data_IF_388154176335
#
_entry.id   IF_388154176335
#
_cell.length_a   1.000
_cell.length_b   1.000
_cell.length_c   1.000
_cell.angle_alpha   90.00
_cell.angle_beta   90.00
_cell.angle_gamma   90.00
#
_symmetry.space_group_name_H-M   'P 1'
#
loop_
_entity.id
_entity.type
_entity.pdbx_description
1 polymer ?
#
# COMPACT_ATOMS: atom_id res chain seq x y z
N UNK A 1 0.05 39.74 -1.66
CA UNK A 1 0.94 38.27 -1.00
C UNK A 1 -0.45 37.21 -1.83
N UNK A 2 0.25 35.85 -1.66
CA UNK A 2 -0.65 34.76 -2.23
C UNK A 2 -0.89 34.06 -0.92
N UNK A 3 -2.26 33.67 -0.19
CA UNK A 3 -2.82 32.98 0.48
C UNK A 3 -3.41 32.01 0.13
N UNK A 4 -3.40 30.48 0.83
CA UNK A 4 -4.04 29.76 0.51
C UNK A 4 -5.33 29.49 2.30
N UNK A 5 -6.15 29.06 1.25
CA UNK A 5 -7.42 28.35 1.99
C UNK A 5 -7.19 27.33 2.64
N UNK A 6 -7.05 27.08 3.57
CA UNK A 6 -6.30 25.48 4.67
C UNK A 6 -7.74 25.51 5.31
N UNK A 7 -9.00 26.11 5.18
CA UNK A 7 -10.18 25.98 5.77
C UNK A 7 -10.80 24.75 5.25
N UNK A 8 -10.87 23.78 6.42
CA UNK A 8 -12.08 22.55 6.04
C UNK A 8 -13.90 23.21 6.09
N UNK A 9 -14.38 23.00 4.69
CA UNK A 9 -15.64 23.29 4.23
C UNK A 9 -16.48 22.58 5.17
N UNK A 10 -17.95 22.36 5.99
CA UNK A 10 -18.76 22.04 6.75
C UNK A 10 -18.97 20.67 5.70
N UNK A 11 -18.95 20.58 4.78
CA UNK A 11 -19.58 19.31 4.08
C UNK A 11 -18.30 18.02 4.02
N UNK A 12 -16.92 18.64 3.90
CA UNK A 12 -16.06 17.69 3.94
C UNK A 12 -15.86 17.44 5.33
N UNK A 13 -16.84 18.38 6.38
CA UNK A 13 -16.09 18.15 7.99
C UNK A 13 -17.37 16.98 8.47
N UNK A 14 -18.34 17.21 7.73
CA UNK A 14 -19.81 15.84 8.40
C UNK A 14 -19.41 14.99 7.51
N UNK A 15 -18.87 14.84 6.58
CA UNK A 15 -18.25 13.52 6.04
C UNK A 15 -17.00 12.85 6.96
N UNK A 16 -16.24 13.58 6.82
CA UNK A 16 -15.23 12.76 7.99
C UNK A 16 -15.65 12.22 9.13
N UNK A 17 -16.36 13.49 9.62
CA UNK A 17 -17.56 12.55 11.24
C UNK A 17 -18.32 11.43 10.75
N UNK A 18 -18.91 11.27 9.97
CA UNK A 18 -19.73 9.97 9.61
C UNK A 18 -18.56 8.91 8.98
N UNK A 19 -17.31 9.07 8.75
CA UNK A 19 -16.24 7.75 8.50
C UNK A 19 -15.86 7.99 9.84
N UNK A 20 -15.27 9.07 11.07
CA UNK A 20 -15.08 8.28 12.23
C UNK A 20 -15.70 7.51 12.83
N UNK A 21 -16.54 7.62 13.10
CA UNK A 21 -17.67 6.72 13.48
C UNK A 21 -17.77 5.40 12.75
N UNK A 22 -17.14 5.03 11.97
CA UNK A 22 -16.80 3.74 11.65
C UNK A 22 -15.53 2.74 11.31
N UNK A 23 -14.74 4.06 11.78
CA UNK A 23 -12.93 3.87 11.49
C UNK A 23 -12.69 2.67 12.16
N UNK A 24 -13.26 2.31 13.78
CA UNK A 24 -12.62 0.97 14.35
C UNK A 24 -13.21 -0.43 13.64
N UNK A 25 -14.55 -0.31 13.34
CA UNK A 25 -15.26 -1.56 12.19
C UNK A 25 -14.41 -1.82 10.86
N UNK A 26 -13.66 -0.45 10.36
CA UNK A 26 -12.92 -0.60 8.81
C UNK A 26 -11.01 -1.32 9.29
N UNK A 27 -10.87 -0.66 10.27
CA UNK A 27 -9.53 -0.87 10.57
C UNK A 27 -9.38 -2.19 11.36
N UNK A 28 -10.69 -2.82 11.80
CA UNK A 28 -10.61 -4.49 12.29
C UNK A 28 -10.93 -5.53 10.74
N UNK A 29 -11.65 -5.16 10.17
CA UNK A 29 -12.14 -5.83 8.66
C UNK A 29 -10.74 -5.61 8.35
N UNK A 30 -10.19 -4.72 7.78
CA UNK A 30 -8.69 -4.70 6.91
C UNK A 30 -7.53 -5.79 7.65
N UNK A 31 -7.56 -5.56 9.15
CA UNK A 31 -6.83 -6.54 9.98
C UNK A 31 -7.10 -7.58 9.40
N UNK A 32 -8.03 -8.24 9.56
CA UNK A 32 -8.67 -9.60 9.01
C UNK A 32 -8.40 -9.91 7.39
N UNK A 33 -8.77 -8.34 7.27
CA UNK A 33 -8.23 -9.23 5.47
C UNK A 33 -6.49 -9.56 5.06
N UNK A 34 -5.69 -8.69 6.18
CA UNK A 34 -4.34 -8.79 5.94
C UNK A 34 -3.49 -9.78 6.62
N UNK A 35 -4.68 -10.60 7.34
CA UNK A 35 -3.89 -11.99 8.10
C UNK A 35 -4.64 -13.14 7.02
N UNK A 36 -5.45 -13.11 6.63
CA UNK A 36 -5.60 -13.48 5.79
C UNK A 36 -5.22 -13.92 3.80
N UNK A 37 -4.18 -12.71 4.02
CA UNK A 37 -3.39 -12.39 2.68
C UNK A 37 -2.48 -13.40 3.18
N UNK A 38 -1.78 -12.85 4.73
CA UNK A 38 -0.74 -13.29 5.20
C UNK A 38 -0.15 -14.96 5.21
N UNK A 39 -1.54 -15.31 5.82
CA UNK A 39 -1.75 -17.17 5.53
C UNK A 39 -1.26 -17.84 4.46
N UNK A 40 -2.46 -16.84 3.12
CA UNK A 40 -2.66 -18.03 2.03
C UNK A 40 -1.17 -17.28 1.21
N UNK A 41 -0.26 -15.88 1.37
CA UNK A 41 1.01 -15.73 0.78
C UNK A 41 1.58 -16.84 1.18
N UNK A 42 1.99 -16.97 2.59
CA UNK A 42 3.03 -17.95 3.31
C UNK A 42 3.04 -19.39 2.29
N UNK A 43 2.01 -20.10 2.74
CA UNK A 43 1.49 -21.31 1.82
C UNK A 43 1.89 -21.20 0.80
N UNK A 44 2.31 -19.69 -0.02
CA UNK A 44 2.43 -20.63 -1.52
C UNK A 44 4.08 -19.86 -1.34
N UNK A 45 4.93 -19.39 -0.43
CA UNK A 45 6.00 -19.28 -0.26
C UNK A 45 6.47 -17.81 -0.88
N UNK A 46 5.22 -17.17 -0.30
CA UNK A 46 5.84 -15.48 -0.65
C UNK A 46 5.58 -14.96 -0.01
N UNK A 47 6.47 -13.68 0.71
CA UNK A 47 6.67 -13.09 1.84
C UNK A 47 5.60 -11.78 1.55
N UNK A 48 4.61 -12.52 2.97
CA UNK A 48 3.62 -11.34 2.61
C UNK A 48 3.86 -10.17 4.19
N UNK A 49 4.02 -8.46 3.24
CA UNK A 49 4.90 -7.58 4.46
C UNK A 49 3.46 -7.22 6.04
N UNK A 50 3.75 -7.59 6.72
CA UNK A 50 3.32 -7.65 7.96
C UNK A 50 3.99 -6.20 8.48
N UNK A 51 3.27 -5.36 9.73
CA UNK A 51 3.18 -4.58 10.63
C UNK A 51 4.74 -4.99 10.82
N UNK A 52 5.54 -4.00 11.55
CA UNK A 52 6.66 -4.19 12.63
C UNK A 52 6.29 -4.52 13.94
N UNK A 53 7.35 -4.99 14.86
CA UNK A 53 7.03 -5.39 16.11
C UNK A 53 6.89 -4.09 16.95
N UNK A 54 6.00 -3.54 17.96
CA UNK A 54 5.81 -2.75 18.80
C UNK A 54 4.96 -1.70 18.03
N UNK A 55 4.01 -2.02 16.71
CA UNK A 55 3.62 -1.05 15.82
C UNK A 55 2.37 -1.87 16.13
N UNK A 56 1.36 -1.09 15.04
CA UNK A 56 -0.30 -1.20 14.98
C UNK A 56 -0.27 -0.92 13.60
N UNK A 57 -0.54 -1.27 12.32
CA UNK A 57 -0.61 -0.58 10.86
C UNK A 57 -2.15 -0.65 10.77
N UNK A 58 -2.99 0.15 10.09
CA UNK A 58 -4.10 0.24 9.75
C UNK A 58 -4.25 -0.74 8.35
N UNK A 59 -3.32 -1.31 7.81
CA UNK A 59 -2.80 -2.15 6.61
C UNK A 59 -3.60 -1.54 5.29
N UNK A 60 -3.77 0.29 5.13
CA UNK A 60 -4.31 0.98 4.15
C UNK A 60 -3.63 0.26 2.88
N UNK A 61 -2.63 -0.05 2.49
CA UNK A 61 -2.16 -1.21 1.63
C UNK A 61 -1.75 -2.43 2.05
N UNK A 62 -2.40 -3.39 1.42
CA UNK A 62 -1.35 -4.68 1.45
C UNK A 62 -0.63 -4.88 0.36
N UNK A 63 0.32 -5.83 0.35
CA UNK A 63 1.73 -6.02 -0.16
C UNK A 63 2.24 -7.21 0.12
N UNK A 64 3.02 -7.64 -1.03
CA UNK A 64 3.93 -9.03 -0.95
C UNK A 64 5.26 -9.03 -1.48
N UNK A 65 6.15 -9.47 -1.49
CA UNK A 65 7.39 -9.58 -2.14
C UNK A 65 7.47 -11.00 -2.90
N UNK A 66 7.49 -10.52 -4.48
CA UNK A 66 8.15 -11.53 -5.39
C UNK A 66 9.50 -11.69 -5.52
N UNK A 67 10.32 -12.62 -6.11
CA UNK A 67 11.80 -13.14 -6.22
C UNK A 67 12.43 -12.28 -6.99
N UNK A 68 11.57 -11.43 -7.61
CA UNK A 68 12.38 -10.38 -8.78
C UNK A 68 11.94 -9.66 -9.28
N UNK A 69 12.06 -8.46 -10.00
CA UNK A 69 11.44 -7.51 -11.04
C UNK A 69 10.93 -8.34 -12.41
N UNK A 70 11.31 -9.41 -12.66
CA UNK A 70 10.54 -10.23 -13.55
C UNK A 70 9.10 -11.02 -13.24
N UNK A 71 9.22 -11.41 -12.33
CA UNK A 71 8.47 -12.24 -11.72
C UNK A 71 7.20 -11.31 -11.46
N UNK A 72 7.87 -9.55 -10.35
CA UNK A 72 6.84 -8.83 -10.64
C UNK A 72 5.61 -8.20 -11.75
N UNK A 73 6.67 -8.10 -12.41
CA UNK A 73 6.17 -7.42 -13.97
C UNK A 73 5.15 -8.68 -14.42
N UNK A 74 5.65 -9.95 -14.52
CA UNK A 74 4.73 -11.06 -14.94
C UNK A 74 3.51 -11.26 -14.24
N UNK A 75 3.31 -11.31 -13.03
CA UNK A 75 2.02 -10.75 -11.88
C UNK A 75 1.17 -9.70 -11.83
N UNK A 76 1.74 -8.51 -12.11
CA UNK A 76 1.25 -7.30 -12.57
C UNK A 76 0.76 -6.94 -13.45
N UNK A 77 1.53 -7.73 -14.64
CA UNK A 77 0.37 -7.98 -16.39
C UNK A 77 -0.42 -9.25 -15.81
N UNK A 78 -0.29 -10.17 -15.69
CA UNK A 78 -1.90 -11.08 -15.36
C UNK A 78 -2.81 -10.62 -14.63
N UNK A 79 -2.45 -10.03 -13.47
CA UNK A 79 -3.43 -9.59 -12.30
C UNK A 79 -4.65 -8.73 -13.27
N UNK A 80 -4.14 -7.81 -13.76
CA UNK A 80 -4.75 -6.51 -14.06
C UNK A 80 -5.54 -7.05 -15.40
N UNK A 81 -4.96 -7.76 -16.62
CA UNK A 81 -5.38 -8.49 -17.53
C UNK A 81 -6.95 -8.83 -17.36
N UNK A 82 -6.49 -9.56 -15.72
CA UNK A 82 -7.73 -10.43 -15.25
C UNK A 82 -8.44 -9.81 -14.25
N UNK A 83 -8.81 -8.54 -14.53
CA UNK A 83 -9.58 -7.34 -13.91
C UNK A 83 -8.94 -7.33 -12.11
N UNK A 84 -8.32 -7.54 -11.56
CA UNK A 84 -7.34 -7.30 -10.70
C UNK A 84 -6.24 -6.66 -9.83
N UNK A 85 -6.79 -5.60 -9.84
CA UNK A 85 -5.86 -4.28 -9.58
C UNK A 85 -4.86 -4.36 -9.08
N UNK A 86 -3.91 -4.16 -9.29
CA UNK A 86 -2.54 -4.26 -8.53
C UNK A 86 -1.68 -3.68 -9.15
N UNK A 87 -0.54 -3.31 -8.43
CA UNK A 87 0.42 -1.98 -8.66
C UNK A 87 1.60 -1.83 -7.93
N UNK A 88 2.53 -1.53 -9.20
CA UNK A 88 4.45 -2.15 -8.03
C UNK A 88 4.20 -1.00 -6.88
N UNK A 89 5.45 -0.78 -5.96
CA UNK A 89 5.70 0.06 -5.38
C UNK A 89 5.64 1.47 -6.14
N UNK A 90 5.58 2.51 -5.22
CA UNK A 90 5.70 3.98 -5.84
C UNK A 90 7.18 3.85 -6.28
N UNK A 91 7.32 4.89 -7.08
CA UNK A 91 9.08 4.88 -8.14
C UNK A 91 9.83 5.47 -7.17
N UNK A 92 10.49 5.27 -6.91
CA UNK A 92 11.63 6.03 -5.66
C UNK A 92 12.10 7.38 -5.78
N UNK A 93 12.17 8.06 -4.88
CA UNK A 93 12.13 9.75 -5.12
C UNK A 93 13.45 10.18 -6.07
N UNK A 94 14.55 9.47 -5.35
CA UNK A 94 15.84 9.67 -5.95
C UNK A 94 16.36 9.46 -7.38
N UNK A 95 15.14 8.80 -8.24
CA UNK A 95 14.91 8.16 -10.04
C UNK A 95 14.36 8.93 -10.25
N UNK A 96 13.75 10.12 -9.72
CA UNK A 96 12.72 10.82 -10.05
C UNK A 96 13.79 12.27 -10.96
N UNK A 97 13.95 12.69 -12.37
CA UNK A 97 14.50 13.15 -13.32
C UNK A 97 14.72 14.67 -11.87
N UNK A 98 14.02 15.20 -11.31
CA UNK A 98 14.18 16.38 -10.40
C UNK A 98 15.17 16.35 -9.53
N UNK A 99 14.90 15.36 -9.05
CA UNK A 99 15.83 14.52 -7.80
C UNK A 99 17.06 13.92 -7.68
N UNK A 100 17.44 13.19 -8.99
CA UNK A 100 18.58 11.99 -8.89
C UNK A 100 19.77 13.14 -8.96
N UNK A 101 20.09 14.43 -8.64
CA UNK A 101 21.33 14.82 -8.19
C UNK A 101 21.22 15.63 -6.87
N UNK A 102 20.26 15.41 -6.03
CA UNK A 102 20.22 15.61 -4.69
C UNK A 102 20.77 14.76 -3.76
N UNK A 103 21.14 15.42 -2.51
CA UNK A 103 22.34 14.23 -1.38
C UNK A 103 21.22 13.17 -1.14
N UNK A 104 21.82 11.97 -0.93
CA UNK A 104 20.88 10.77 -0.85
C UNK A 104 22.57 10.06 -0.25
N UNK A 105 21.84 9.02 0.70
CA UNK A 105 22.85 7.78 1.15
C UNK A 105 22.45 6.56 0.15
N UNK A 106 22.95 5.70 0.87
CA UNK A 106 22.90 3.99 0.44
C UNK A 106 21.31 3.64 0.38
N UNK A 107 20.77 3.53 -0.97
CA UNK A 107 19.03 2.83 -1.20
C UNK A 107 19.19 1.80 -1.35
N UNK A 108 20.28 1.49 -2.01
CA UNK A 108 19.81 -0.42 -2.34
C UNK A 108 18.93 -1.05 -1.79
N UNK A 109 18.35 -1.55 -0.05
CA UNK A 109 17.46 -1.85 0.28
C UNK A 109 15.73 -1.05 -0.08
N UNK A 110 15.75 0.21 -0.44
CA UNK A 110 14.93 0.78 -1.27
C UNK A 110 14.86 0.55 -2.94
N UNK A 111 15.59 -0.13 -3.52
CA UNK A 111 15.96 -0.23 -4.91
C UNK A 111 15.35 -1.72 -4.99
N UNK A 112 16.11 -2.72 -4.10
CA UNK A 112 15.45 -3.88 -3.85
C UNK A 112 14.32 -4.09 -3.62
N UNK A 113 13.55 -3.14 -2.60
CA UNK A 113 12.39 -3.49 -2.35
C UNK A 113 11.00 -3.12 -3.65
N UNK A 114 11.67 -1.90 -4.37
CA UNK A 114 10.62 -1.43 -5.38
C UNK A 114 10.80 -2.38 -6.68
N UNK A 115 11.75 -3.47 -6.34
CA UNK A 115 11.59 -4.30 -7.56
C UNK A 115 10.76 -6.06 -7.03
N UNK A 116 10.77 -5.41 -6.35
CA UNK A 116 9.81 -6.67 -5.53
C UNK A 116 8.20 -6.60 -5.12
N UNK A 117 8.36 -5.39 -4.57
CA UNK A 117 6.76 -4.98 -4.10
C UNK A 117 5.58 -5.28 -5.16
N UNK A 118 4.78 -5.85 -5.10
CA UNK A 118 3.29 -6.05 -5.45
C UNK A 118 2.27 -5.29 -4.50
N UNK A 119 1.61 -4.82 -4.54
CA UNK A 119 0.24 -3.89 -3.83
C UNK A 119 -0.96 -4.74 -4.22
N UNK A 120 -1.30 -5.13 -3.68
CA UNK A 120 -2.84 -6.27 -4.01
C UNK A 120 -4.24 -5.35 -3.32
N UNK A 121 -5.73 -5.66 -3.69
CA UNK A 121 -6.71 -4.52 -3.26
C UNK A 121 -6.75 -5.07 -2.02
N UNK A 122 -6.93 -3.85 -1.30
CA UNK A 122 -7.27 -3.39 0.09
C UNK A 122 -8.41 -3.06 1.23
N UNK A 123 -9.07 -3.15 0.09
CA UNK A 123 -10.91 -2.29 0.47
C UNK A 123 -11.16 -3.10 1.68
N UNK A 124 -11.74 -2.66 1.90
CA UNK A 124 -12.97 -3.22 3.10
C UNK A 124 -13.90 -3.82 2.31
N UNK A 125 -14.15 -5.25 2.58
CA UNK A 125 -14.87 -5.91 2.29
C UNK A 125 -16.28 -5.77 3.01
N UNK A 126 -17.55 -5.77 2.25
CA UNK A 126 -19.07 -5.56 2.91
C UNK A 126 -18.90 -7.11 3.48
N UNK A 127 -19.79 -7.02 4.88
CA UNK A 127 -20.12 -8.41 5.69
C UNK A 127 -20.82 -9.47 4.27
N UNK A 128 -20.65 -10.40 3.73
CA UNK A 128 -21.27 -11.26 2.75
C UNK A 128 -22.59 -11.64 3.75
#
# INVERSE_FOLDING_TARGET
ELGYNYRMPNLNAALGCAQMELLSDYIERKRVLADRYNEWFNEQGYKFIIEPNKSRSNYWINAFLTRNRDERDTILKYTNQNKVMTRPAWTPMHTLEMYKNNLRINLSNTEWLEDRIVQIPSSVLNPL
#
